data_IF_621522591604
#
_entry.id   IF_621522591604
#
_cell.length_a   1.000
_cell.length_b   1.000
_cell.length_c   1.000
_cell.angle_alpha   90.00
_cell.angle_beta   90.00
_cell.angle_gamma   90.00
#
_symmetry.space_group_name_H-M   'P 1'
#
loop_
_entity.id
_entity.type
_entity.pdbx_description
1 polymer ?
#
# COMPACT_ATOMS: atom_id res chain seq x y z
N UNK A 1 -26.51 -46.82 -13.08
CA UNK A 1 -24.99 -46.33 -13.06
C UNK A 1 -25.08 -44.91 -13.64
N UNK A 2 -25.19 -44.30 -14.91
CA UNK A 2 -25.51 -42.95 -14.97
C UNK A 2 -25.69 -41.87 -13.96
N UNK A 3 -26.97 -42.64 -12.75
CA UNK A 3 -27.76 -41.03 -12.32
C UNK A 3 -26.54 -41.46 -11.13
N UNK A 4 -25.99 -42.37 -10.23
CA UNK A 4 -25.10 -42.34 -9.53
C UNK A 4 -23.56 -41.79 -9.34
N UNK A 5 -23.36 -41.45 -10.92
CA UNK A 5 -21.95 -40.81 -11.07
C UNK A 5 -22.47 -39.46 -10.96
N UNK A 6 -23.89 -39.10 -11.49
CA UNK A 6 -23.91 -37.47 -11.90
C UNK A 6 -24.29 -37.02 -10.16
N UNK A 7 -25.00 -37.94 -9.31
CA UNK A 7 -25.25 -37.54 -7.69
C UNK A 7 -23.87 -37.72 -7.11
N UNK A 8 -23.04 -38.46 -7.13
CA UNK A 8 -21.65 -38.21 -6.58
C UNK A 8 -20.87 -36.87 -7.31
N UNK A 9 -20.88 -36.90 -8.36
CA UNK A 9 -20.49 -35.34 -9.10
C UNK A 9 -21.37 -34.23 -8.21
N UNK A 10 -22.54 -34.17 -8.27
CA UNK A 10 -22.76 -33.16 -7.20
C UNK A 10 -22.36 -32.69 -5.95
N UNK A 11 -22.57 -34.19 -5.53
CA UNK A 11 -21.76 -33.81 -3.93
C UNK A 11 -20.67 -33.56 -3.69
N UNK A 12 -19.77 -34.25 -4.97
CA UNK A 12 -18.29 -33.30 -4.33
C UNK A 12 -18.65 -31.94 -4.82
N UNK A 13 -19.31 -31.55 -6.04
CA UNK A 13 -19.12 -29.99 -6.33
C UNK A 13 -19.80 -29.19 -5.15
N UNK A 14 -21.21 -29.75 -4.63
CA UNK A 14 -21.00 -28.95 -3.29
C UNK A 14 -20.28 -29.06 -1.84
N UNK A 15 -19.45 -30.05 -1.93
CA UNK A 15 -18.88 -30.45 -0.76
C UNK A 15 -17.25 -29.06 -0.90
N UNK A 16 -17.11 -29.04 -2.50
CA UNK A 16 -16.06 -28.32 -2.58
C UNK A 16 -16.34 -26.68 -2.34
N UNK A 17 -17.37 -26.27 -2.57
CA UNK A 17 -18.06 -24.80 -2.25
C UNK A 17 -17.85 -24.31 -0.61
N UNK A 18 -17.73 -25.26 0.27
CA UNK A 18 -17.97 -25.41 1.74
C UNK A 18 -16.59 -24.38 2.11
N UNK A 19 -15.73 -24.31 1.56
CA UNK A 19 -14.47 -24.04 2.23
C UNK A 19 -14.39 -22.42 2.14
N UNK A 20 -15.22 -21.89 1.07
CA UNK A 20 -15.53 -20.15 1.05
C UNK A 20 -15.98 -19.53 2.31
N UNK A 21 -15.03 -20.04 3.12
CA UNK A 21 -15.95 -19.25 4.67
C UNK A 21 -14.78 -18.58 5.03
N UNK A 22 -14.40 -17.36 4.91
CA UNK A 22 -13.49 -15.94 6.05
C UNK A 22 -12.05 -16.16 5.67
N UNK A 23 -11.32 -15.80 4.67
CA UNK A 23 -10.30 -15.44 4.36
C UNK A 23 -9.81 -14.44 5.01
N UNK A 24 -10.15 -13.92 6.46
CA UNK A 24 -9.97 -12.66 7.00
C UNK A 24 -9.46 -12.96 8.65
N UNK A 25 -8.61 -12.70 9.00
CA UNK A 25 -8.16 -12.58 10.69
C UNK A 25 -8.99 -11.95 11.16
N UNK A 26 -9.93 -12.18 12.50
CA UNK A 26 -10.34 -11.51 13.12
C UNK A 26 -9.97 -9.60 13.21
N UNK A 27 -10.68 -9.14 12.92
CA UNK A 27 -10.18 -7.35 13.05
C UNK A 27 -10.80 -7.39 14.25
N UNK A 28 -9.09 -6.79 14.60
CA UNK A 28 -8.73 -5.97 16.10
C UNK A 28 -9.27 -4.64 16.05
N UNK A 29 -9.96 -4.09 17.20
CA UNK A 29 -9.94 -2.44 17.37
C UNK A 29 -8.81 -1.87 17.39
N UNK A 30 -7.34 -2.16 18.16
CA UNK A 30 -6.31 -1.45 18.17
C UNK A 30 -5.83 -1.38 16.64
N UNK A 31 -5.97 -2.27 15.69
CA UNK A 31 -5.04 -2.29 14.57
C UNK A 31 -6.07 -1.33 13.50
N UNK A 32 -7.13 -1.41 13.47
CA UNK A 32 -7.79 -0.28 12.78
C UNK A 32 -7.53 0.91 13.71
N UNK A 33 -7.70 0.95 14.60
CA UNK A 33 -7.04 2.50 15.05
C UNK A 33 -5.67 2.78 15.00
N UNK A 34 -4.87 2.33 14.83
CA UNK A 34 -3.65 2.39 15.09
C UNK A 34 -2.95 2.81 12.88
N UNK A 35 -3.93 2.41 12.40
CA UNK A 35 -3.53 3.24 10.95
C UNK A 35 -2.73 1.76 10.49
N UNK A 36 -2.62 0.38 10.56
CA UNK A 36 -2.26 -0.81 10.57
C UNK A 36 -2.55 -0.34 8.85
N UNK A 37 -4.08 -0.46 8.79
CA UNK A 37 -4.59 -0.81 7.30
C UNK A 37 -5.12 0.92 6.35
N UNK A 38 -4.51 2.34 6.75
CA UNK A 38 -4.25 3.06 6.23
C UNK A 38 -3.12 3.21 4.54
N UNK A 39 -3.99 3.50 3.56
CA UNK A 39 -2.88 3.02 2.52
C UNK A 39 -2.26 4.27 2.40
N UNK A 40 -1.07 3.98 1.99
CA UNK A 40 0.64 4.51 2.03
C UNK A 40 -0.16 5.59 0.32
N UNK A 41 0.01 6.60 1.02
CA UNK A 41 -0.09 7.96 0.11
C UNK A 41 1.56 8.49 -0.35
N UNK A 42 1.13 8.55 -1.22
CA UNK A 42 2.35 10.30 -2.10
C UNK A 42 1.69 11.81 -1.45
N UNK A 43 1.79 11.99 -0.06
CA UNK A 43 1.40 13.28 0.20
C UNK A 43 2.72 14.38 -0.03
N UNK A 44 2.11 15.16 -0.03
CA UNK A 44 3.02 16.66 -0.35
C UNK A 44 3.71 16.66 -1.67
N UNK A 45 3.53 15.85 -2.32
CA UNK A 45 4.47 16.39 -3.80
C UNK A 45 4.29 17.97 -4.72
N UNK A 46 5.02 18.27 -4.75
CA UNK A 46 5.37 19.60 -5.30
C UNK A 46 6.04 19.61 -6.79
N UNK A 47 5.16 19.72 -7.77
CA UNK A 47 6.35 19.65 -9.02
C UNK A 47 7.17 21.00 -9.04
N UNK A 48 8.40 20.46 -9.95
CA UNK A 48 9.73 21.57 -9.99
C UNK A 48 9.05 22.62 -11.21
N UNK A 49 9.45 23.82 -11.23
CA UNK A 49 8.94 24.68 -12.60
C UNK A 49 9.78 24.33 -13.98
N UNK A 50 10.68 22.80 -14.09
CA UNK A 50 11.25 22.97 -14.97
C UNK A 50 10.25 21.69 -15.49
N UNK A 51 9.42 20.74 -14.76
CA UNK A 51 8.27 19.91 -15.21
C UNK A 51 8.88 18.28 -15.16
N UNK A 52 10.12 18.25 -15.06
CA UNK A 52 10.89 16.47 -14.99
C UNK A 52 11.22 16.62 -13.73
N UNK A 53 10.64 17.11 -12.75
CA UNK A 53 11.24 16.53 -11.21
C UNK A 53 9.99 17.00 -10.28
N UNK A 54 9.80 16.14 -9.00
CA UNK A 54 8.77 16.56 -8.15
C UNK A 54 9.76 16.98 -6.88
N UNK A 55 9.52 17.95 -5.56
CA UNK A 55 9.62 17.82 -4.43
C UNK A 55 8.66 16.65 -3.40
N UNK A 56 9.38 16.26 -2.76
CA UNK A 56 8.20 15.69 -1.31
C UNK A 56 9.06 15.75 -0.01
N UNK A 57 8.53 15.97 1.30
CA UNK A 57 8.71 15.18 2.49
C UNK A 57 8.94 13.97 2.97
N UNK A 58 9.94 13.27 3.22
CA UNK A 58 10.33 11.90 3.53
C UNK A 58 8.80 11.53 4.56
N UNK A 59 8.73 10.34 4.70
CA UNK A 59 7.68 10.15 6.09
C UNK A 59 8.05 10.49 7.87
N UNK A 60 9.15 10.52 7.59
CA UNK A 60 9.80 11.27 9.17
C UNK A 60 9.59 12.32 9.59
N UNK A 61 9.15 13.54 8.21
CA UNK A 61 8.60 15.13 8.31
C UNK A 61 10.51 15.80 8.24
N UNK A 62 11.18 14.74 8.17
CA UNK A 62 12.98 15.56 8.56
C UNK A 62 13.94 16.21 7.18
N UNK A 63 13.14 15.77 6.23
CA UNK A 63 13.66 16.37 4.42
C UNK A 63 13.24 16.47 3.64
N UNK A 64 13.25 17.54 2.87
CA UNK A 64 12.96 17.16 1.46
C UNK A 64 13.45 17.22 0.38
N UNK A 65 13.23 15.88 -0.18
CA UNK A 65 13.89 15.64 -1.09
C UNK A 65 13.25 16.04 -2.77
N UNK A 66 14.15 15.82 -3.52
CA UNK A 66 14.04 16.09 -5.09
C UNK A 66 14.10 14.21 -5.77
N UNK A 67 12.87 14.37 -6.61
CA UNK A 67 12.75 13.09 -7.29
C UNK A 67 12.25 13.28 -8.93
N UNK A 68 12.76 12.27 -9.76
CA UNK A 68 12.85 12.27 -11.13
C UNK A 68 11.11 11.59 -11.25
N UNK A 69 10.08 12.66 -12.44
CA UNK A 69 8.60 12.07 -12.59
C UNK A 69 8.68 10.63 -13.05
N UNK A 70 10.20 10.00 -13.81
CA UNK A 70 10.50 9.47 -15.36
C UNK A 70 10.47 8.14 -14.06
N UNK A 71 11.44 8.03 -13.35
CA UNK A 71 12.20 6.78 -12.51
C UNK A 71 11.56 6.93 -11.12
N UNK A 72 11.06 7.91 -10.71
CA UNK A 72 11.00 8.34 -8.99
C UNK A 72 11.89 8.15 -8.24
N UNK A 73 13.27 7.93 -8.61
CA UNK A 73 14.28 7.91 -8.52
C UNK A 73 15.06 9.04 -7.32
N UNK A 74 14.91 9.13 -6.04
CA UNK A 74 15.95 9.94 -5.46
C UNK A 74 16.78 11.06 -6.14
N UNK A 75 16.79 12.36 -6.52
CA UNK A 75 18.21 12.88 -7.38
C UNK A 75 19.05 13.61 -6.19
N UNK A 76 18.17 14.37 -5.21
CA UNK A 76 18.89 15.47 -4.39
C UNK A 76 17.97 15.45 -3.17
N UNK A 77 18.78 16.05 -2.15
CA UNK A 77 18.23 16.30 -0.78
C UNK A 77 18.14 17.69 -0.79
N UNK A 78 17.46 19.03 -1.05
CA UNK A 78 16.95 19.82 -0.81
C UNK A 78 17.56 20.80 0.60
N UNK A 79 16.80 20.04 2.03
CA UNK A 79 16.63 20.12 2.90
C UNK A 79 16.63 19.07 3.97
N UNK A 80 17.51 19.51 5.05
CA UNK A 80 17.79 18.21 5.75
C UNK A 80 17.75 19.03 7.18
N UNK A 81 16.71 18.22 8.27
CA UNK A 81 16.67 19.10 9.83
C UNK A 81 18.08 18.68 10.56
N UNK A 82 18.51 17.57 10.69
CA UNK A 82 19.88 17.20 11.09
C UNK A 82 21.46 18.40 10.53
N UNK A 83 21.35 18.75 9.62
CA UNK A 83 22.19 19.76 8.76
C UNK A 83 21.55 20.94 9.11
N UNK A 84 20.51 21.68 8.97
CA UNK A 84 20.08 23.01 9.28
C UNK A 84 20.44 23.70 10.49
N UNK A 85 21.32 24.56 10.34
CA UNK A 85 21.92 24.83 11.62
C UNK A 85 21.18 26.21 11.63
N UNK A 86 21.29 26.86 13.41
CA UNK A 86 20.39 27.65 13.72
C UNK A 86 19.92 28.77 12.52
N UNK A 87 18.25 29.04 12.90
CA UNK A 87 18.02 29.62 11.82
C UNK A 87 17.67 31.01 12.40
#
# INVERSE_FOLDING_TARGET
MKKVVVNTILFFFLFCCINVVYAGESLNLKEIVSGKFQPETIADMVPTSDGEYYTRMNAEGTQIGKYAFKTGEQVEVIFDTEKAREC
#
